data_IF_059824829505
#
_entry.id   IF_059824829505
#
_cell.length_a   1.000
_cell.length_b   1.000
_cell.length_c   1.000
_cell.angle_alpha   90.00
_cell.angle_beta   90.00
_cell.angle_gamma   90.00
#
_symmetry.space_group_name_H-M   'P 1'
#
loop_
_entity.id
_entity.type
_entity.pdbx_description
1 polymer ?
#
# COMPACT_ATOMS: atom_id res chain seq x y z
N UNK A 1 -17.08 29.03 10.49
CA UNK A 1 -16.96 28.36 9.30
C UNK A 1 -16.88 27.16 10.23
N UNK A 2 -17.04 26.09 9.92
CA UNK A 2 -16.80 24.87 9.80
C UNK A 2 -15.54 24.23 9.49
N UNK A 3 -14.72 23.86 10.30
CA UNK A 3 -13.59 23.20 10.00
C UNK A 3 -13.64 22.02 9.52
N UNK A 4 -13.28 21.87 8.48
CA UNK A 4 -12.83 20.39 7.96
C UNK A 4 -12.77 19.58 8.29
N UNK A 5 -13.13 18.09 9.26
CA UNK A 5 -12.91 17.28 10.06
C UNK A 5 -11.61 16.68 9.38
N UNK A 6 -11.42 15.46 10.35
CA UNK A 6 -10.61 14.37 9.44
C UNK A 6 -11.50 14.13 8.53
N UNK A 7 -10.44 13.96 7.51
CA UNK A 7 -11.05 12.35 6.22
C UNK A 7 -10.56 11.50 6.48
N UNK A 8 -11.42 10.28 5.40
CA UNK A 8 -10.99 9.24 5.40
C UNK A 8 -10.19 8.52 4.40
N UNK A 9 -9.62 7.55 4.21
CA UNK A 9 -9.19 7.00 2.88
C UNK A 9 -10.06 5.94 3.25
N UNK A 10 -11.07 5.17 2.52
CA UNK A 10 -11.79 4.17 2.15
C UNK A 10 -11.37 3.08 1.50
N UNK A 11 -9.86 2.43 1.77
CA UNK A 11 -9.29 1.64 0.83
C UNK A 11 -8.93 0.18 1.48
N UNK A 12 -9.32 -1.09 0.82
CA UNK A 12 -8.66 -2.37 1.34
C UNK A 12 -8.07 -2.42 0.46
N UNK A 13 -6.87 -3.44 1.24
CA UNK A 13 -5.32 -3.85 0.65
C UNK A 13 -5.26 -5.11 1.05
N UNK A 14 -5.24 -6.32 0.17
CA UNK A 14 -5.35 -7.81 0.01
C UNK A 14 -4.04 -7.95 -0.56
N UNK A 15 -3.21 -9.19 0.00
CA UNK A 15 -1.94 -9.97 -0.75
C UNK A 15 -2.85 -10.75 -1.09
N UNK A 16 -3.06 -10.56 -2.66
CA UNK A 16 -3.22 -11.85 -3.47
C UNK A 16 -2.73 -12.82 -3.49
N UNK A 17 -3.16 -14.18 -2.87
CA UNK A 17 -1.85 -15.28 -2.90
C UNK A 17 -2.25 -15.95 -4.11
N UNK A 18 -2.83 -15.39 -4.97
CA UNK A 18 -2.98 -16.61 -6.28
C UNK A 18 -2.08 -16.05 -7.50
N UNK A 19 -2.35 -14.96 -7.47
CA UNK A 19 -1.30 -14.47 -8.05
C UNK A 19 0.15 -13.89 -7.64
N UNK A 20 0.18 -14.05 -6.75
CA UNK A 20 1.63 -13.93 -5.48
C UNK A 20 2.40 -15.37 -5.76
N UNK A 21 3.41 -15.09 -5.43
CA UNK A 21 4.40 -16.68 -5.72
C UNK A 21 5.29 -16.13 -4.48
N UNK A 22 5.18 -16.63 -3.07
CA UNK A 22 5.25 -16.23 -1.81
C UNK A 22 6.63 -17.45 -1.90
N UNK A 23 6.34 -18.40 -2.21
CA UNK A 23 7.43 -19.25 -1.45
C UNK A 23 7.94 -19.78 -3.39
N UNK A 24 8.65 -19.46 -4.05
CA UNK A 24 9.05 -19.58 -5.83
C UNK A 24 10.11 -21.17 -5.75
N UNK A 25 10.17 -21.30 -6.52
CA UNK A 25 10.44 -23.17 -6.68
C UNK A 25 11.80 -22.15 -7.34
N UNK A 26 12.81 -23.19 -7.39
CA UNK A 26 14.10 -22.70 -8.24
C UNK A 26 13.35 -22.08 -9.82
N UNK A 27 14.54 -21.25 -10.13
CA UNK A 27 14.24 -20.66 -11.21
C UNK A 27 13.10 -19.35 -11.80
N UNK A 28 11.87 -19.47 -10.33
CA UNK A 28 11.35 -18.80 -10.03
C UNK A 28 11.43 -17.62 -9.58
N UNK A 29 11.14 -16.23 -9.76
CA UNK A 29 11.21 -15.05 -8.86
C UNK A 29 10.19 -15.36 -7.04
N UNK A 30 10.44 -14.56 -6.80
CA UNK A 30 9.24 -14.12 -5.64
C UNK A 30 8.57 -13.09 -5.78
N UNK A 31 7.49 -12.53 -5.77
CA UNK A 31 6.34 -12.31 -6.10
C UNK A 31 5.58 -12.00 -5.86
N UNK A 32 5.15 -10.39 -5.16
CA UNK A 32 4.27 -10.01 -4.39
C UNK A 32 3.30 -9.18 -5.17
N UNK A 33 2.08 -9.18 -5.29
CA UNK A 33 0.62 -9.02 -6.05
C UNK A 33 -0.04 -8.61 -4.72
N UNK A 34 -0.73 -7.09 -4.99
CA UNK A 34 -1.40 -6.18 -3.91
C UNK A 34 -2.86 -5.98 -4.94
N UNK A 35 -3.98 -5.86 -4.15
CA UNK A 35 -5.43 -5.21 -4.87
C UNK A 35 -5.47 -4.49 -4.02
N UNK A 36 -5.59 -3.48 -4.21
CA UNK A 36 -6.61 -2.32 -3.68
C UNK A 36 -7.95 -1.83 -4.09
N UNK A 37 -8.61 -1.77 -3.56
CA UNK A 37 -10.06 -1.08 -4.04
C UNK A 37 -10.28 -0.12 -2.82
N UNK A 38 -11.67 0.81 -3.84
CA UNK A 38 -11.87 2.30 -2.73
C UNK A 38 -13.31 1.83 -2.88
N UNK A 39 -13.68 1.69 -1.39
CA UNK A 39 -15.29 1.50 -0.91
C UNK A 39 -16.07 2.37 -0.24
N UNK A 40 -15.61 3.53 -0.79
CA UNK A 40 -16.00 4.65 0.12
C UNK A 40 -17.42 4.92 -1.04
N UNK A 41 -17.84 6.45 -0.20
CA UNK A 41 -19.02 7.22 -0.87
C UNK A 41 -18.16 8.71 -1.77
N UNK A 42 -19.56 9.10 -2.35
CA UNK A 42 -18.86 10.23 -2.79
C UNK A 42 -19.74 11.17 -2.08
N UNK A 43 -18.45 11.61 -0.95
CA UNK A 43 -19.08 12.52 -0.25
C UNK A 43 -17.82 13.38 0.62
N UNK A 44 -17.78 14.07 0.96
CA UNK A 44 -16.50 14.99 1.00
C UNK A 44 -15.81 14.61 2.65
N UNK A 45 -16.31 13.85 3.53
CA UNK A 45 -15.77 12.68 4.12
C UNK A 45 -14.48 11.86 3.93
N UNK A 46 -15.01 11.33 2.76
CA UNK A 46 -13.77 10.37 1.80
C UNK A 46 -12.82 11.07 1.29
N UNK A 47 -11.56 10.58 1.14
CA UNK A 47 -10.58 11.17 0.56
C UNK A 47 -10.03 10.27 -0.70
N UNK A 48 -9.50 10.57 -2.17
CA UNK A 48 -9.27 9.93 -2.88
C UNK A 48 -7.59 9.28 -2.59
N UNK A 49 -7.44 8.06 -2.67
CA UNK A 49 -6.30 7.85 -2.48
C UNK A 49 -5.16 8.57 -3.82
N UNK A 50 -3.77 9.02 -3.18
CA UNK A 50 -2.75 9.89 -3.67
C UNK A 50 -1.89 9.06 -4.15
N UNK A 51 -1.07 8.60 -2.95
CA UNK A 51 -0.06 7.02 -3.30
C UNK A 51 -0.19 6.72 -1.84
N UNK A 52 0.73 5.59 -1.85
CA UNK A 52 1.39 4.56 -0.98
C UNK A 52 2.32 3.93 -0.84
N UNK A 53 2.94 3.49 0.48
CA UNK A 53 3.95 3.26 0.50
C UNK A 53 3.73 1.65 1.23
N UNK A 54 4.36 0.70 0.91
CA UNK A 54 4.58 -0.64 1.25
C UNK A 54 5.97 -0.60 1.78
N UNK A 55 6.26 -0.85 3.28
CA UNK A 55 7.18 -0.75 4.00
C UNK A 55 8.63 -2.13 4.32
N UNK A 56 8.90 -2.40 2.74
CA UNK A 56 9.44 -3.75 2.84
C UNK A 56 10.75 -3.50 3.27
N UNK A 57 11.34 -4.95 3.03
CA UNK A 57 12.97 -4.90 4.45
C UNK A 57 13.68 -4.22 3.54
N UNK A 58 14.32 -3.59 4.48
CA UNK A 58 15.52 -2.02 4.00
C UNK A 58 16.97 -2.54 3.21
N UNK A 59 16.52 -3.96 3.48
CA UNK A 59 17.85 -4.51 2.64
C UNK A 59 17.55 -4.74 1.07
N UNK A 60 15.93 -4.44 0.99
CA UNK A 60 15.88 -4.31 -0.59
C UNK A 60 16.29 -2.94 -1.31
N UNK A 61 17.12 -3.29 -2.06
CA UNK A 61 16.99 -2.33 -2.98
C UNK A 61 16.69 -2.37 -4.66
N UNK A 62 16.66 -0.93 -5.07
CA UNK A 62 15.97 -0.97 -6.47
C UNK A 62 16.10 -2.17 -7.43
N UNK A 63 17.44 -2.45 -7.11
CA UNK A 63 18.11 -3.45 -8.46
C UNK A 63 17.70 -4.93 -8.03
N UNK A 64 16.63 -5.12 -6.86
CA UNK A 64 16.23 -6.30 -6.32
C UNK A 64 15.27 -6.17 -6.44
N UNK A 65 14.93 -5.64 -7.00
CA UNK A 65 13.32 -5.46 -7.84
C UNK A 65 12.74 -5.12 -8.79
N UNK A 66 11.81 -6.71 -9.19
CA UNK A 66 12.06 -6.81 -11.08
C UNK A 66 10.40 -6.85 -11.46
N UNK A 67 10.32 -6.36 -12.66
CA UNK A 67 8.88 -6.44 -13.28
C UNK A 67 7.79 -5.89 -12.08
N UNK A 68 7.79 -4.73 -11.82
CA UNK A 68 6.85 -4.03 -11.36
C UNK A 68 5.55 -3.60 -12.11
N UNK A 69 4.83 -3.80 -11.78
CA UNK A 69 3.26 -3.57 -13.34
C UNK A 69 2.39 -3.01 -11.68
N UNK A 70 1.54 -1.99 -12.76
CA UNK A 70 0.43 -1.47 -11.97
C UNK A 70 -1.07 -1.09 -12.95
N UNK A 71 -2.16 -2.04 -12.60
CA UNK A 71 -3.20 -1.76 -13.03
C UNK A 71 -4.11 -1.32 -12.58
N UNK A 72 -4.86 -0.36 -12.57
CA UNK A 72 -6.14 0.47 -12.30
C UNK A 72 -7.08 0.74 -13.39
N UNK A 73 -8.12 0.18 -12.83
CA UNK A 73 -9.62 0.07 -13.69
C UNK A 73 -9.18 -0.93 -14.74
N UNK A 74 -8.69 -1.82 -14.48
CA UNK A 74 -8.17 -2.96 -15.97
C UNK A 74 -7.34 -2.12 -17.26
N UNK A 75 -6.81 -1.08 -16.58
CA UNK A 75 -5.74 -0.19 -17.41
C UNK A 75 -4.05 -0.73 -17.04
N UNK A 76 -3.31 -1.08 -17.74
CA UNK A 76 -1.97 -0.82 -17.09
C UNK A 76 -1.49 0.07 -17.20
N UNK A 77 -0.65 0.51 -16.64
CA UNK A 77 -0.31 1.78 -16.30
C UNK A 77 1.63 1.99 -16.54
N UNK A 78 2.56 3.02 -17.33
CA UNK A 78 3.63 3.11 -17.26
C UNK A 78 4.33 3.07 -15.77
N UNK A 79 5.22 2.51 -15.55
CA UNK A 79 6.02 2.31 -14.52
C UNK A 79 7.35 3.04 -14.74
N UNK A 80 7.51 4.27 -13.96
CA UNK A 80 8.99 5.25 -14.63
C UNK A 80 9.50 5.16 -13.45
N UNK A 81 10.84 4.69 -12.37
CA UNK A 81 11.27 4.55 -11.24
C UNK A 81 11.78 6.16 -11.65
N UNK A 82 11.26 6.78 -10.14
CA UNK A 82 11.75 7.91 -9.78
C UNK A 82 11.04 9.03 -10.37
N UNK A 83 9.31 8.44 -10.73
CA UNK A 83 8.32 9.71 -11.33
C UNK A 83 7.04 8.70 -10.38
N UNK A 84 6.60 7.45 -10.85
CA UNK A 84 5.63 7.57 -10.06
C UNK A 84 5.47 5.76 -9.31
N UNK A 85 7.01 5.09 -9.34
CA UNK A 85 7.77 4.30 -8.24
C UNK A 85 8.80 4.51 -7.56
N UNK A 86 8.97 4.64 -6.82
CA UNK A 86 10.56 4.92 -6.04
C UNK A 86 10.50 4.13 -4.52
N UNK A 87 11.59 3.99 -4.38
CA UNK A 87 12.46 2.89 -3.40
C UNK A 87 12.49 4.38 -2.13
N UNK A 88 11.86 4.46 -1.33
CA UNK A 88 11.77 5.81 -0.46
C UNK A 88 12.98 5.02 1.14
N UNK A 89 13.91 5.69 1.20
CA UNK A 89 15.13 5.39 2.68
C UNK A 89 14.93 6.20 3.80
N UNK A 90 15.47 5.84 5.07
CA UNK A 90 15.34 6.24 5.75
C UNK A 90 16.16 8.07 5.63
N UNK A 91 17.25 8.38 5.03
CA UNK A 91 17.95 9.63 4.53
C UNK A 91 16.91 10.04 3.35
N UNK A 92 16.17 9.44 2.92
CA UNK A 92 15.34 10.09 1.70
C UNK A 92 13.63 9.69 1.66
N UNK A 93 13.14 9.96 3.18
CA UNK A 93 11.94 9.41 3.13
C UNK A 93 10.72 10.14 2.30
N UNK A 94 9.86 9.89 2.61
CA UNK A 94 8.24 10.13 1.57
C UNK A 94 8.10 11.55 2.06
N UNK A 95 8.81 12.75 1.47
CA UNK A 95 7.94 14.25 2.28
C UNK A 95 7.01 14.32 3.09
N UNK A 96 5.75 13.96 2.46
CA UNK A 96 4.18 14.48 2.87
C UNK A 96 4.13 13.17 4.13
N UNK A 97 4.70 12.22 4.08
CA UNK A 97 3.96 10.87 5.05
C UNK A 97 5.41 10.88 6.18
N UNK A 98 6.30 11.07 5.72
CA UNK A 98 7.60 10.61 6.81
C UNK A 98 8.05 9.09 6.56
N UNK A 99 7.40 8.35 5.81
CA UNK A 99 7.10 7.06 5.61
C UNK A 99 8.47 6.50 4.54
N UNK A 100 8.80 5.46 4.75
CA UNK A 100 9.86 4.85 4.32
C UNK A 100 9.20 3.32 3.08
N UNK A 101 10.24 2.82 2.31
CA UNK A 101 9.72 1.92 1.72
C UNK A 101 8.97 2.14 0.24
N UNK A 102 8.44 1.27 -0.64
CA UNK A 102 8.64 1.03 -1.79
C UNK A 102 7.20 1.81 -2.64
N UNK A 103 7.38 2.76 -2.79
CA UNK A 103 5.96 4.30 -2.76
C UNK A 103 5.52 4.25 -4.14
N UNK A 104 4.18 3.72 -4.27
CA UNK A 104 3.31 3.54 -5.85
C UNK A 104 2.58 4.84 -5.81
N UNK A 105 3.21 5.65 -6.34
CA UNK A 105 2.53 7.49 -6.58
C UNK A 105 1.29 7.10 -7.70
N UNK A 106 -0.03 6.16 -7.52
CA UNK A 106 -1.01 6.27 -8.50
C UNK A 106 -2.50 6.81 -7.67
N UNK A 107 -3.03 7.57 -7.98
CA UNK A 107 -4.10 7.57 -7.54
C UNK A 107 -5.22 7.36 -7.69
N UNK A 108 -5.88 6.67 -6.80
CA UNK A 108 -7.33 5.75 -6.89
C UNK A 108 -8.25 6.32 -6.34
N UNK A 109 -9.82 6.07 -6.87
CA UNK A 109 -10.68 6.83 -6.70
C UNK A 109 -11.39 6.11 -5.35
N UNK A 110 -11.95 7.04 -4.41
CA UNK A 110 -12.83 6.39 -3.10
C UNK A 110 -13.64 5.66 -3.26
N UNK A 111 -14.77 5.69 -4.40
CA UNK A 111 -15.86 5.02 -4.44
C UNK A 111 -15.67 3.56 -4.83
N UNK A 112 -14.82 3.45 -6.22
CA UNK A 112 -15.30 2.50 -7.02
C UNK A 112 -13.78 2.01 -7.44
N UNK A 113 -12.71 2.63 -7.17
CA UNK A 113 -11.31 2.30 -8.35
C UNK A 113 -11.03 1.29 -7.42
N UNK A 114 -10.12 0.44 -8.56
CA UNK A 114 -9.26 -1.22 -8.77
C UNK A 114 -8.10 -0.79 -9.01
N UNK A 115 -7.34 -0.99 -8.08
CA UNK A 115 -5.78 -0.84 -8.41
C UNK A 115 -5.23 -2.40 -7.94
N UNK A 116 -4.04 -2.68 -9.27
CA UNK A 116 -3.54 -3.75 -8.45
C UNK A 116 -2.04 -3.98 -8.61
N UNK A 117 -1.15 -3.68 -7.89
CA UNK A 117 0.27 -3.83 -8.08
C UNK A 117 1.15 -5.19 -7.87
N UNK A 118 1.83 -5.23 -8.53
CA UNK A 118 2.78 -6.14 -8.41
C UNK A 118 4.05 -6.26 -8.39
N UNK A 119 5.03 -6.66 -7.77
CA UNK A 119 6.83 -6.54 -7.88
C UNK A 119 7.62 -7.89 -7.93
N UNK A 120 8.16 -8.07 -8.10
CA UNK A 120 9.09 -9.50 -8.46
C UNK A 120 10.29 -9.10 -7.55
N UNK A 121 11.03 -9.91 -6.62
CA UNK A 121 12.65 -9.79 -5.91
C UNK A 121 13.02 -10.80 -6.63
N UNK A 122 14.43 -10.19 -6.78
CA UNK A 122 15.25 -11.27 -7.53
C UNK A 122 15.86 -12.54 -6.10
N UNK A 123 15.47 -12.22 -4.96
CA UNK A 123 15.71 -13.24 -3.75
C UNK A 123 14.84 -13.06 -3.48
N UNK A 124 14.15 -14.53 -2.68
CA UNK A 124 12.71 -14.28 -1.82
C UNK A 124 13.41 -13.92 -0.28
N UNK A 125 12.52 -13.44 0.29
CA UNK A 125 12.34 -12.55 1.39
C UNK A 125 11.39 -13.50 2.49
N UNK A 126 11.83 -13.28 4.18
CA UNK A 126 10.49 -13.84 4.57
C UNK A 126 9.07 -12.95 4.36
N UNK A 127 8.18 -13.77 4.53
CA UNK A 127 6.57 -13.27 4.22
C UNK A 127 6.48 -12.86 5.96
N UNK A 128 6.19 -11.72 6.09
CA UNK A 128 5.92 -11.12 7.62
C UNK A 128 5.41 -9.63 7.16
N UNK A 129 4.91 -9.17 8.86
CA UNK A 129 4.22 -7.55 9.00
C UNK A 129 5.55 -6.65 8.26
N UNK A 130 4.84 -5.60 7.61
CA UNK A 130 5.44 -4.35 6.95
C UNK A 130 4.48 -3.81 7.09
N UNK A 131 5.16 -2.21 7.04
CA UNK A 131 4.63 -1.29 7.14
C UNK A 131 3.43 -0.67 5.70
N UNK A 132 2.47 -0.14 6.39
CA UNK A 132 1.81 0.29 5.21
C UNK A 132 1.09 1.72 5.59
N UNK A 133 1.45 2.69 4.50
CA UNK A 133 1.23 3.99 4.68
C UNK A 133 0.54 4.47 3.51
N UNK A 134 -0.70 5.13 4.06
CA UNK A 134 -1.16 5.47 2.95
C UNK A 134 -1.49 6.99 2.82
N UNK A 135 -1.35 7.82 1.50
CA UNK A 135 -1.89 9.15 1.84
C UNK A 135 -2.52 9.99 0.76
N UNK A 136 -3.72 11.11 0.89
CA UNK A 136 -4.72 11.53 0.18
C UNK A 136 -5.65 12.17 0.53
N UNK A 137 -5.71 13.12 -0.04
CA UNK A 137 -6.61 14.37 0.74
C UNK A 137 -5.69 15.34 1.49
N UNK A 138 -4.60 15.18 1.28
CA UNK A 138 -3.87 16.21 2.36
C UNK A 138 -3.46 15.50 3.18
N UNK A 139 -4.10 14.44 3.89
CA UNK A 139 -3.73 13.45 5.37
C UNK A 139 -3.04 12.05 4.77
N UNK A 140 -2.65 11.68 5.92
CA UNK A 140 -1.97 10.46 6.18
C UNK A 140 -2.35 9.35 7.19
N UNK A 141 -2.17 8.49 6.60
CA UNK A 141 -2.68 7.03 7.60
C UNK A 141 -1.42 6.22 7.33
N UNK A 142 -1.02 6.06 8.83
CA UNK A 142 -0.09 5.20 8.70
C UNK A 142 -0.11 4.46 10.08
N UNK A 143 1.14 3.53 11.23
CA UNK A 143 0.70 2.35 11.58
C UNK A 143 0.22 1.54 11.18
N UNK A 144 -0.11 1.18 10.18
CA UNK A 144 -0.66 -0.21 9.70
C UNK A 144 0.08 -1.24 8.97
N UNK A 145 -0.38 -2.39 9.01
CA UNK A 145 0.37 -3.55 8.91
C UNK A 145 -0.15 -4.23 7.39
N UNK A 146 0.89 -4.86 6.74
CA UNK A 146 -0.26 -6.12 5.92
C UNK A 146 1.49 -6.85 5.86
N UNK A 147 0.98 -8.16 5.18
CA UNK A 147 2.04 -9.24 4.88
C UNK A 147 2.96 -8.41 3.48
N UNK A 148 3.64 -8.78 3.74
CA UNK A 148 5.11 -8.56 2.63
C UNK A 148 6.36 -8.71 3.13
N UNK A 149 7.18 -8.13 1.88
CA UNK A 149 9.02 -8.67 2.32
C UNK A 149 9.54 -8.47 3.54
N UNK A 150 9.52 -8.82 4.70
CA UNK A 150 9.94 -8.40 5.55
C UNK A 150 11.48 -9.08 5.65
N UNK A 151 12.12 -8.20 6.56
CA UNK A 151 13.50 -8.94 7.03
C UNK A 151 14.08 -9.91 7.87
N UNK A 152 12.84 -11.15 7.80
CA UNK A 152 12.97 -11.91 8.80
C UNK A 152 11.92 -12.05 10.32
N UNK A 153 10.84 -11.62 10.54
CA UNK A 153 10.02 -11.40 11.18
C UNK A 153 9.62 -12.86 11.41
N UNK A 154 9.50 -13.32 12.81
CA UNK A 154 8.73 -14.27 12.71
C UNK A 154 7.23 -14.09 13.10
N UNK A 155 7.20 -13.08 13.22
CA UNK A 155 5.39 -12.25 13.58
C UNK A 155 4.49 -13.00 12.67
N UNK A 156 3.45 -13.28 12.84
CA UNK A 156 2.24 -13.46 12.18
C UNK A 156 1.99 -11.99 11.16
N UNK A 157 1.36 -11.91 10.02
CA UNK A 157 0.61 -10.81 9.60
C UNK A 157 -0.51 -11.20 8.82
N UNK A 158 -1.31 -9.88 8.63
CA UNK A 158 -2.30 -9.82 8.05
C UNK A 158 -2.31 -9.83 6.48
N UNK A 159 -2.91 -10.90 5.78
CA UNK A 159 -2.94 -10.84 4.50
C UNK A 159 -3.93 -9.66 4.07
N UNK A 160 -4.95 -9.35 4.44
CA UNK A 160 -5.96 -7.87 4.03
C UNK A 160 -5.78 -6.92 5.18
N UNK A 161 -5.73 -5.78 4.86
CA UNK A 161 -5.87 -5.27 5.54
C UNK A 161 -7.09 -3.96 5.31
N UNK A 162 -8.07 -4.05 6.29
CA UNK A 162 -9.19 -2.68 6.28
C UNK A 162 -9.73 -3.11 7.48
N UNK A 163 -10.42 -1.87 7.77
CA UNK A 163 -11.11 -1.31 8.56
C UNK A 163 -12.54 -2.22 8.74
N UNK A 164 -12.88 -3.22 9.23
CA UNK A 164 -14.16 -3.89 8.82
C UNK A 164 -15.55 -2.91 9.40
N UNK A 165 -15.35 -2.56 10.19
CA UNK A 165 -16.83 -1.62 10.90
C UNK A 165 -16.25 -0.28 10.53
N UNK A 166 -15.58 0.54 10.02
CA UNK A 166 -15.73 1.79 9.54
C UNK A 166 -15.85 1.84 7.87
N UNK A 167 -14.86 0.37 7.23
CA UNK A 167 -14.67 0.13 6.02
C UNK A 167 -13.81 1.26 5.39
N UNK A 168 -12.93 2.21 6.39
CA UNK A 168 -11.95 2.62 6.07
C UNK A 168 -11.14 2.94 6.96
N UNK A 169 -10.01 3.44 6.37
CA UNK A 169 -9.01 3.95 7.23
C UNK A 169 -8.79 5.16 7.66
N UNK A 170 -8.86 5.86 9.23
CA UNK A 170 -8.86 6.95 9.44
C UNK A 170 -7.74 7.51 8.86
N UNK A 171 -7.52 8.57 8.73
CA UNK A 171 -6.66 9.61 8.01
C UNK A 171 -5.58 9.69 9.55
N UNK A 172 -6.39 10.36 10.31
CA UNK A 172 -5.73 10.54 11.37
C UNK A 172 -6.16 9.75 12.68
N UNK A 173 -5.95 10.27 13.54
CA UNK A 173 -6.16 9.64 14.98
C UNK A 173 -7.01 9.66 14.97
N UNK A 174 -8.62 9.44 14.17
CA UNK A 174 -9.49 9.75 14.51
C UNK A 174 -10.45 8.82 15.43
N UNK A 175 -10.79 9.33 15.98
CA UNK A 175 -11.92 8.32 16.82
C UNK A 175 -13.26 7.69 16.18
N UNK A 176 -13.07 7.82 14.65
CA UNK A 176 -13.96 7.52 14.06
C UNK A 176 -14.16 6.18 14.20
N UNK A 177 -13.16 6.14 14.60
CA UNK A 177 -13.15 4.70 14.79
C UNK A 177 -13.70 3.66 14.62
N UNK A 178 -14.82 3.23 14.47
CA UNK A 178 -15.79 3.05 14.55
C UNK A 178 -16.07 3.37 14.38
N UNK A 179 -17.11 3.29 14.12
CA UNK A 179 -18.10 2.80 14.50
C UNK A 179 -18.38 1.55 13.86
N UNK A 180 -18.33 0.98 14.15
CA UNK A 180 -18.46 0.31 14.31
C UNK A 180 -19.57 -0.85 14.25
#
# INVERSE_FOLDING_TARGET
>A
STVIGERILPFVFSLNTETSVLTPKPGEYQRFCYDIAGVGTDTPLYADLSHFLLGICSAITQEDILDVTVVIDGKSQNVIWGENVELKTIQHPDPPTGCTGLKFDFPLDKVDGEMQVCFSLVRPYAVGPVNLCLFGGGQTASGLTICGPSCGSTESCESTFYQKETVCVPVTVSPFAHPG
#
